data_IF_982957978212
#
_entry.id   IF_982957978212
#
_cell.length_a   1.000
_cell.length_b   1.000
_cell.length_c   1.000
_cell.angle_alpha   90.00
_cell.angle_beta   90.00
_cell.angle_gamma   90.00
#
_symmetry.space_group_name_H-M   'P 1'
#
loop_
_entity.id
_entity.type
_entity.pdbx_description
1 polymer ?
#
# COMPACT_ATOMS: atom_id res chain seq x y z
N UNK A 1 6.14 -25.80 5.68
CA UNK A 1 7.29 -25.04 4.95
C UNK A 1 8.63 -25.65 5.81
N UNK A 2 9.96 -25.40 5.23
CA UNK A 2 11.01 -25.90 5.64
C UNK A 2 11.58 -24.91 6.25
N UNK A 3 12.45 -25.03 7.60
CA UNK A 3 13.05 -23.95 7.91
C UNK A 3 13.94 -22.93 7.55
N UNK A 4 14.78 -23.59 6.24
CA UNK A 4 15.40 -22.63 5.31
C UNK A 4 14.51 -21.77 4.28
N UNK A 5 13.48 -22.33 4.06
CA UNK A 5 12.45 -21.01 2.93
C UNK A 5 12.48 -20.36 4.20
N UNK A 6 11.98 -20.85 5.11
CA UNK A 6 11.30 -19.17 6.64
C UNK A 6 12.63 -18.64 6.75
N UNK A 7 14.02 -18.65 6.79
CA UNK A 7 14.96 -18.12 6.56
C UNK A 7 15.12 -17.16 5.61
N UNK A 8 14.99 -18.07 4.07
CA UNK A 8 15.12 -17.49 2.98
C UNK A 8 14.12 -16.07 2.67
N UNK A 9 12.92 -16.36 3.28
CA UNK A 9 12.02 -14.81 3.10
C UNK A 9 12.08 -14.35 4.07
N UNK A 10 12.46 -14.70 5.28
CA UNK A 10 12.79 -13.70 6.72
C UNK A 10 14.23 -12.67 6.85
N UNK A 11 15.14 -13.17 5.82
CA UNK A 11 16.25 -12.26 5.45
C UNK A 11 16.22 -11.62 4.69
N UNK A 12 15.22 -11.25 3.65
CA UNK A 12 14.78 -10.36 2.85
C UNK A 12 14.22 -9.13 3.41
N UNK A 13 13.68 -9.10 4.83
CA UNK A 13 12.92 -8.56 5.26
C UNK A 13 13.66 -7.63 6.18
N UNK A 14 13.24 -6.17 6.32
CA UNK A 14 13.91 -5.29 7.48
C UNK A 14 12.98 -5.90 8.68
N UNK A 15 14.22 -5.48 9.58
CA UNK A 15 13.15 -5.40 11.32
C UNK A 15 11.64 -4.53 11.64
N UNK A 16 12.18 -3.79 11.15
CA UNK A 16 10.55 -2.86 11.22
C UNK A 16 9.30 -3.78 10.72
N UNK A 17 9.55 -4.40 9.74
CA UNK A 17 8.54 -5.14 9.16
C UNK A 17 7.92 -6.26 10.23
N UNK A 18 8.75 -6.68 11.26
CA UNK A 18 8.20 -7.79 12.21
C UNK A 18 7.47 -7.15 13.48
N UNK A 19 8.04 -5.64 13.33
CA UNK A 19 7.54 -4.90 14.78
C UNK A 19 6.36 -4.45 14.51
N UNK A 20 5.93 -4.43 12.93
CA UNK A 20 4.58 -4.14 12.55
C UNK A 20 3.47 -5.50 12.10
N UNK A 21 4.19 -6.07 12.04
CA UNK A 21 3.17 -7.33 11.25
C UNK A 21 3.03 -8.59 12.71
N UNK A 22 1.58 -9.08 12.62
CA UNK A 22 1.23 -10.39 13.91
C UNK A 22 1.79 -11.51 13.15
N UNK A 23 1.70 -11.95 14.22
CA UNK A 23 2.23 -13.36 13.78
C UNK A 23 1.81 -14.20 12.89
N UNK A 24 0.26 -13.87 12.77
CA UNK A 24 -0.81 -14.70 11.84
C UNK A 24 -0.31 -14.10 10.17
N UNK A 25 0.00 -12.54 9.96
CA UNK A 25 0.21 -11.86 9.28
C UNK A 25 1.59 -12.35 8.76
N UNK A 26 2.51 -12.51 9.89
CA UNK A 26 3.94 -12.85 9.47
C UNK A 26 4.03 -14.55 8.71
N UNK A 27 3.30 -15.06 9.36
CA UNK A 27 2.98 -16.74 8.86
C UNK A 27 2.07 -16.72 7.78
N UNK A 28 1.16 -15.56 7.36
CA UNK A 28 0.82 -15.99 6.09
C UNK A 28 1.47 -15.43 5.12
N UNK A 29 2.06 -14.16 4.74
CA UNK A 29 3.27 -13.80 4.38
C UNK A 29 4.35 -14.58 3.77
N UNK A 30 4.89 -15.27 5.12
CA UNK A 30 5.99 -16.07 4.68
C UNK A 30 5.45 -17.33 4.00
N UNK A 31 4.00 -17.94 4.30
CA UNK A 31 3.54 -19.36 3.42
C UNK A 31 3.37 -18.59 1.49
N UNK A 32 2.80 -17.44 1.63
CA UNK A 32 3.09 -17.12 0.03
C UNK A 32 4.17 -16.39 -0.74
N UNK A 33 5.32 -16.56 -0.22
CA UNK A 33 6.41 -16.55 -0.72
C UNK A 33 7.52 -17.92 -0.61
N UNK A 34 7.03 -18.44 0.45
CA UNK A 34 8.20 -19.49 0.59
C UNK A 34 8.66 -20.75 -0.40
N UNK A 35 7.68 -20.71 -1.70
CA UNK A 35 7.81 -21.64 -2.72
C UNK A 35 8.42 -20.86 -3.82
N UNK A 36 8.30 -19.39 -3.66
CA UNK A 36 8.50 -18.35 -4.77
C UNK A 36 10.19 -18.77 -5.71
N UNK A 37 10.28 -18.23 -6.95
CA UNK A 37 11.60 -18.44 -7.45
C UNK A 37 12.08 -17.37 -7.06
N UNK A 38 13.24 -17.31 -6.23
CA UNK A 38 13.90 -16.02 -6.12
C UNK A 38 14.28 -15.13 -7.53
N UNK A 39 14.38 -15.82 -8.43
CA UNK A 39 14.51 -14.71 -9.65
C UNK A 39 13.47 -14.35 -10.52
N UNK A 40 12.10 -14.66 -9.93
CA UNK A 40 10.60 -14.18 -10.72
C UNK A 40 10.49 -12.64 -10.15
N UNK A 41 10.54 -12.38 -11.41
CA UNK A 41 10.06 -10.93 -11.00
C UNK A 41 8.44 -10.46 -11.71
N UNK A 42 7.48 -11.71 -11.47
CA UNK A 42 6.00 -11.72 -11.53
C UNK A 42 5.72 -10.99 -10.07
N UNK A 43 4.77 -10.53 -9.95
CA UNK A 43 4.42 -9.60 -8.78
C UNK A 43 2.84 -10.66 -8.01
N UNK A 44 3.32 -11.03 -6.83
CA UNK A 44 2.18 -11.87 -5.80
C UNK A 44 1.39 -10.92 -5.54
N UNK A 45 -0.07 -11.28 -5.77
CA UNK A 45 -1.19 -10.83 -5.12
C UNK A 45 -1.84 -11.87 -3.97
N UNK A 46 -2.04 -11.77 -3.50
CA UNK A 46 -3.50 -12.32 -2.39
C UNK A 46 -3.84 -11.56 -1.20
N UNK A 47 -5.18 -12.26 -1.25
CA UNK A 47 -6.42 -11.42 -0.45
C UNK A 47 -6.39 -12.21 0.98
N UNK A 48 -6.90 -11.41 2.00
CA UNK A 48 -6.81 -12.07 3.45
C UNK A 48 -8.60 -11.61 3.99
N UNK A 49 -9.52 -12.07 3.48
CA UNK A 49 -11.00 -11.48 4.06
C UNK A 49 -10.98 -11.92 5.05
N UNK A 50 -10.38 -12.74 5.98
CA UNK A 50 -10.76 -12.99 7.43
C UNK A 50 -9.68 -12.04 8.25
N UNK A 51 -9.15 -10.30 7.84
CA UNK A 51 -7.79 -9.92 8.98
C UNK A 51 -9.11 -9.27 9.86
N UNK A 52 -8.16 -10.11 11.13
CA UNK A 52 -8.44 -9.36 12.24
C UNK A 52 -8.92 -8.06 12.80
N UNK A 53 -8.09 -7.12 11.88
CA UNK A 53 -8.68 -5.91 11.69
C UNK A 53 -9.70 -5.58 11.63
N UNK A 54 -10.85 -5.91 11.13
CA UNK A 54 -12.13 -6.29 10.04
C UNK A 54 -12.06 -5.56 9.17
N UNK A 55 -11.03 -5.66 8.26
CA UNK A 55 -11.21 -5.36 6.73
C UNK A 55 -10.56 -6.81 6.19
N UNK A 56 -10.29 -6.29 5.05
CA UNK A 56 -9.78 -7.48 3.54
C UNK A 56 -8.18 -6.82 4.05
N UNK A 57 -7.58 -7.59 3.93
CA UNK A 57 -6.02 -7.37 3.49
C UNK A 57 -5.10 -7.70 2.17
N UNK A 58 -4.87 -6.98 1.51
CA UNK A 58 -4.42 -7.18 0.16
C UNK A 58 -2.99 -7.04 0.34
N UNK A 59 -2.21 -8.24 -0.26
CA UNK A 59 -0.98 -8.35 0.06
C UNK A 59 -0.32 -8.39 -1.54
N UNK A 60 0.61 -7.15 -1.50
CA UNK A 60 0.88 -7.46 -2.63
C UNK A 60 2.96 -7.98 -2.43
N UNK A 61 3.73 -8.30 -3.48
CA UNK A 61 4.67 -8.33 -3.19
C UNK A 61 5.90 -8.24 -5.10
N UNK A 62 6.44 -7.20 -5.13
CA UNK A 62 6.93 -6.92 -6.33
C UNK A 62 7.86 -6.03 -6.48
N UNK A 63 8.92 -6.18 -7.79
CA UNK A 63 9.70 -5.35 -7.79
C UNK A 63 9.39 -3.87 -7.37
N UNK A 64 10.04 -3.81 -6.41
CA UNK A 64 10.31 -1.76 -5.83
C UNK A 64 10.39 -0.98 -6.99
N UNK A 65 9.40 -0.02 -7.12
CA UNK A 65 9.67 0.54 -8.28
C UNK A 65 8.78 2.03 -7.70
N UNK A 66 9.52 3.57 -7.89
CA UNK A 66 8.82 4.52 -6.92
C UNK A 66 7.33 4.92 -7.68
N UNK A 67 6.48 4.26 -8.62
CA UNK A 67 5.35 4.32 -9.33
C UNK A 67 4.64 3.26 -8.02
N UNK A 68 5.29 1.95 -7.65
CA UNK A 68 4.29 0.80 -7.13
C UNK A 68 3.28 1.46 -6.37
N UNK A 69 3.59 1.85 -5.54
CA UNK A 69 2.36 2.90 -4.50
C UNK A 69 1.21 3.76 -5.25
N UNK A 70 1.75 4.81 -5.81
CA UNK A 70 0.95 5.01 -7.24
C UNK A 70 -0.15 4.29 -7.86
N UNK A 71 0.64 3.02 -8.08
CA UNK A 71 -0.28 2.44 -9.30
C UNK A 71 -1.31 1.36 -8.81
N UNK A 72 -0.81 0.66 -7.37
CA UNK A 72 -1.54 -0.16 -6.72
C UNK A 72 -3.01 0.77 -5.82
N UNK A 73 -2.80 2.22 -5.31
CA UNK A 73 -4.06 3.34 -4.86
C UNK A 73 -4.76 3.62 -6.01
N UNK A 74 -4.12 3.94 -6.86
CA UNK A 74 -5.25 3.93 -8.07
C UNK A 74 -5.82 2.70 -8.55
N UNK A 75 -5.07 1.52 -8.60
CA UNK A 75 -6.05 0.47 -8.99
C UNK A 75 -7.26 0.14 -8.09
N UNK A 76 -6.97 0.55 -6.50
CA UNK A 76 -7.70 0.08 -6.00
C UNK A 76 -8.78 1.05 -5.81
N UNK A 77 -8.86 2.42 -6.36
CA UNK A 77 -9.53 3.19 -6.13
C UNK A 77 -10.27 3.33 -7.54
N UNK A 78 -10.15 2.72 -8.35
CA UNK A 78 -11.06 2.64 -9.41
C UNK A 78 -11.63 1.23 -9.47
N UNK A 79 -11.39 0.38 -8.29
CA UNK A 79 -12.56 -0.71 -8.45
C UNK A 79 -13.37 -0.35 -7.06
N UNK A 80 -13.48 0.73 -6.48
CA UNK A 80 -14.54 1.53 -5.75
C UNK A 80 -14.00 0.82 -4.47
N UNK A 81 -12.52 0.48 -3.72
CA UNK A 81 -12.19 0.20 -2.49
C UNK A 81 -11.54 1.56 -1.88
N UNK A 82 -11.88 1.43 -0.37
CA UNK A 82 -11.01 2.33 0.44
C UNK A 82 -10.45 2.01 1.47
N UNK A 83 -9.28 2.39 0.84
CA UNK A 83 -7.77 1.79 1.52
C UNK A 83 -7.69 2.61 3.38
N UNK A 84 -7.82 1.65 4.01
CA UNK A 84 -7.80 2.75 5.70
C UNK A 84 -6.42 2.52 6.49
N UNK A 85 -5.04 1.43 5.57
CA UNK A 85 -4.47 1.77 6.28
C UNK A 85 -3.32 0.83 5.48
N UNK A 86 -1.85 1.17 4.85
CA UNK A 86 -1.06 0.47 4.49
C UNK A 86 0.16 0.43 4.41
N UNK A 87 0.94 -0.54 4.68
CA UNK A 87 2.30 -1.05 4.96
C UNK A 87 3.14 -0.82 4.08
N UNK A 88 4.12 -0.28 4.07
CA UNK A 88 5.25 -0.70 2.51
C UNK A 88 6.38 -1.08 3.16
N UNK A 89 6.80 -1.46 2.49
CA UNK A 89 8.16 -2.84 3.44
C UNK A 89 9.18 -2.87 2.16
N UNK A 90 9.66 -2.06 1.70
CA UNK A 90 10.63 -2.27 0.57
C UNK A 90 11.54 -3.59 1.48
N UNK A 91 12.08 -4.04 0.39
CA UNK A 91 13.05 -5.45 0.95
C UNK A 91 14.86 -5.41 0.50
N UNK A 92 15.73 -5.78 0.88
CA UNK A 92 17.22 -6.02 0.31
C UNK A 92 17.22 -6.18 -0.63
N UNK A 93 16.81 -6.89 -1.59
CA UNK A 93 17.00 -7.19 -2.63
C UNK A 93 16.00 -6.87 -3.96
N UNK A 94 16.02 -5.14 -3.56
CA UNK A 94 14.92 -4.74 -4.65
C UNK A 94 13.57 -4.71 -4.74
N UNK A 95 12.62 -5.55 -3.86
CA UNK A 95 11.37 -6.09 -3.92
C UNK A 95 10.59 -4.87 -2.74
N UNK A 96 9.69 -5.00 -3.24
CA UNK A 96 8.58 -4.58 -1.88
C UNK A 96 7.24 -5.73 -1.43
N UNK A 97 7.16 -5.75 -0.52
CA UNK A 97 6.13 -6.31 0.48
C UNK A 97 5.12 -5.57 1.10
N UNK A 98 4.33 -4.95 -0.09
CA UNK A 98 3.32 -3.94 0.82
C UNK A 98 1.64 -4.74 1.50
N UNK A 99 1.16 -4.62 2.10
CA UNK A 99 -0.15 -5.12 2.93
C UNK A 99 -0.69 -3.66 2.66
N UNK A 100 -2.10 -3.47 2.10
CA UNK A 100 -3.35 -2.50 2.41
C UNK A 100 -4.60 -3.02 2.85
N UNK A 101 -4.75 -2.64 3.95
CA UNK A 101 -6.14 -2.77 4.70
C UNK A 101 -7.14 -1.80 3.52
N UNK A 102 -8.58 -2.59 3.08
CA UNK A 102 -9.57 -1.98 2.64
C UNK A 102 -10.67 -2.39 2.93
N UNK A 103 -11.48 -1.41 2.93
CA UNK A 103 -13.24 -1.96 2.83
C UNK A 103 -13.55 -1.71 1.40
N UNK A 104 -15.17 -1.86 1.30
CA UNK A 104 -16.14 -1.78 0.19
C UNK A 104 -16.48 -0.26 0.36
N UNK A 105 -17.46 0.65 0.04
CA UNK A 105 -17.96 1.65 -0.13
C UNK A 105 -19.15 1.50 1.22
N UNK A 106 -19.08 0.32 1.18
CA UNK A 106 -20.49 0.82 2.13
C UNK A 106 -19.85 -0.03 3.75
N UNK A 107 -18.44 0.57 3.73
CA UNK A 107 -17.74 0.16 4.89
C UNK A 107 -17.34 -1.30 5.14
N UNK A 108 -17.84 -2.26 4.68
CA UNK A 108 -17.75 -3.82 4.76
C UNK A 108 -16.23 -4.40 4.61
N UNK A 109 -16.29 -5.23 5.18
CA UNK A 109 -14.66 -6.05 3.99
C UNK A 109 -15.30 -7.05 2.94
N UNK A 110 -14.62 -7.57 2.00
CA UNK A 110 -14.94 -7.96 1.01
C UNK A 110 -15.41 -9.36 1.41
N UNK A 111 -16.59 -9.82 1.42
CA UNK A 111 -16.86 -11.29 1.49
C UNK A 111 -17.62 -11.92 -0.04
N UNK A 112 -17.28 -11.44 -1.11
CA UNK A 112 -18.05 -12.01 -2.09
C UNK A 112 -16.83 -12.53 -2.81
N UNK A 113 -16.66 -13.96 -2.98
CA UNK A 113 -15.58 -14.57 -3.97
C UNK A 113 -15.21 -14.36 -5.38
N UNK A 114 -16.00 -13.51 -5.94
CA UNK A 114 -16.08 -13.46 -7.18
C UNK A 114 -15.67 -11.80 -7.17
N UNK A 115 -15.66 -10.98 -6.31
CA UNK A 115 -15.28 -10.00 -5.91
C UNK A 115 -13.73 -9.95 -5.52
N UNK A 116 -13.27 -10.80 -4.16
CA UNK A 116 -11.84 -10.74 -4.29
C UNK A 116 -10.80 -11.32 -5.68
N UNK A 117 -11.28 -11.80 -5.91
CA UNK A 117 -11.25 -12.60 -7.67
C UNK A 117 -10.34 -11.27 -8.23
N UNK A 118 -11.68 -10.90 -8.86
CA UNK A 118 -12.01 -9.34 -9.59
C UNK A 118 -10.25 -8.46 -8.91
N UNK A 119 -10.46 -8.76 -7.56
CA UNK A 119 -9.56 -7.59 -7.10
C UNK A 119 -7.99 -7.63 -7.33
N UNK A 120 -7.78 -8.78 -6.68
CA UNK A 120 -6.53 -9.98 -7.39
C UNK A 120 -6.13 -9.45 -8.91
N UNK A 121 -7.01 -9.75 -9.87
CA UNK A 121 -6.50 -9.41 -11.03
C UNK A 121 -5.93 -8.35 -11.81
N UNK A 122 -7.48 -7.84 -11.20
CA UNK A 122 -6.68 -6.31 -11.26
C UNK A 122 -5.56 -5.68 -11.09
N UNK A 123 -5.26 -5.91 -9.60
CA UNK A 123 -3.85 -5.69 -8.97
C UNK A 123 -2.32 -6.29 -9.65
N UNK A 124 -2.87 -7.51 -10.21
CA UNK A 124 -1.68 -8.41 -10.64
C UNK A 124 -1.64 -7.85 -12.13
N UNK A 125 -2.18 -7.61 -12.51
CA UNK A 125 -2.08 -6.68 -14.06
C UNK A 125 -1.79 -5.50 -13.89
N UNK A 126 -2.12 -4.47 -12.76
CA UNK A 126 -1.73 -3.03 -12.56
C UNK A 126 -0.21 -3.39 -12.76
N UNK A 127 0.47 -4.21 -11.88
CA UNK A 127 1.86 -4.11 -11.19
C UNK A 127 2.47 -5.02 -11.83
N UNK A 128 1.75 -5.87 -13.54
CA UNK A 128 2.92 -6.66 -14.03
C UNK A 128 3.49 -5.31 -15.15
N UNK A 129 2.70 -4.98 -15.39
CA UNK A 129 3.16 -3.26 -16.59
C UNK A 129 4.24 -2.55 -15.83
N UNK A 130 5.28 -2.86 -16.50
CA UNK A 130 6.59 -1.86 -16.21
C UNK A 130 6.51 -0.88 -17.08
N UNK A 131 6.58 0.30 -16.29
CA UNK A 131 6.57 1.66 -17.19
C UNK A 131 5.41 2.25 -17.87
N UNK A 132 3.97 1.60 -17.18
CA UNK A 132 3.19 2.78 -17.97
C UNK A 132 2.71 3.83 -16.44
N UNK A 133 2.79 5.36 -16.93
CA UNK A 133 2.17 6.22 -15.88
C UNK A 133 0.95 5.06 -14.92
N UNK A 134 0.45 5.82 -13.53
CA UNK A 134 -0.31 5.28 -13.05
C UNK A 134 -1.81 5.80 -13.76
N UNK A 135 -2.90 4.84 -13.65
CA UNK A 135 -4.08 5.33 -14.18
C UNK A 135 -4.54 6.71 -13.48
N UNK A 136 -5.17 7.22 -14.32
CA UNK A 136 -5.90 8.27 -14.03
C UNK A 136 -7.28 7.69 -13.43
N UNK A 137 -7.18 8.52 -11.76
CA UNK A 137 -8.51 7.67 -11.13
C UNK A 137 -9.87 8.70 -11.68
N UNK A 138 -10.68 8.06 -12.32
CA UNK A 138 -12.16 8.49 -12.93
C UNK A 138 -13.28 8.81 -12.16
N UNK A 139 -13.02 8.10 -11.24
CA UNK A 139 -14.05 7.91 -9.75
C UNK A 139 -14.26 9.40 -9.40
N UNK A 140 -15.80 9.52 -9.86
CA UNK A 140 -16.13 11.14 -9.39
C UNK A 140 -16.61 10.96 -7.78
N UNK A 141 -16.27 11.70 -6.78
CA UNK A 141 -15.86 12.11 -5.61
C UNK A 141 -17.53 12.43 -5.32
N UNK A 142 -18.38 11.70 -4.06
CA UNK A 142 -20.09 11.79 -3.66
C UNK A 142 -20.52 13.09 -3.68
N UNK A 143 -21.28 13.62 -3.86
CA UNK A 143 -21.93 14.49 -3.60
C UNK A 143 -21.76 15.41 -2.23
N UNK A 144 -21.68 14.64 -1.18
CA UNK A 144 -21.63 15.05 0.20
C UNK A 144 -19.98 15.81 0.25
N UNK A 145 -19.30 14.96 0.33
CA UNK A 145 -17.56 15.11 0.27
C UNK A 145 -17.36 16.61 -0.35
N UNK A 146 -18.28 17.01 -1.74
CA UNK A 146 -17.82 18.52 -2.07
C UNK A 146 -18.16 19.25 -1.45
N UNK A 147 -19.20 19.17 -0.21
CA UNK A 147 -19.86 20.39 0.41
C UNK A 147 -18.93 21.02 1.57
N UNK A 148 -17.84 19.84 2.20
CA UNK A 148 -16.85 20.32 2.62
C UNK A 148 -15.50 20.97 1.95
N UNK A 149 -15.14 21.85 1.97
CA UNK A 149 -13.53 22.59 1.84
C UNK A 149 -12.62 22.43 3.24
N UNK A 150 -12.19 21.06 3.05
CA UNK A 150 -11.06 21.02 3.51
C UNK A 150 -9.99 21.50 3.26
N UNK A 151 -9.43 22.93 3.82
CA UNK A 151 -7.73 23.04 3.18
C UNK A 151 -6.99 22.17 2.94
N UNK A 152 -6.14 21.72 2.24
CA UNK A 152 -4.82 20.98 1.99
C UNK A 152 -4.25 21.43 3.17
N UNK A 153 -3.43 20.79 4.18
CA UNK A 153 -2.13 21.10 4.95
C UNK A 153 -0.98 19.90 4.74
N UNK A 154 0.56 20.45 4.58
CA UNK A 154 1.64 19.28 4.91
C UNK A 154 2.27 20.16 5.62
N UNK A 155 2.37 19.20 6.72
CA UNK A 155 3.69 19.27 7.47
C UNK A 155 4.87 18.73 7.28
N UNK A 156 6.19 18.50 7.48
CA UNK A 156 7.56 18.40 7.15
C UNK A 156 8.23 18.13 8.64
N UNK A 157 8.43 17.01 9.20
CA UNK A 157 9.34 16.94 10.43
C UNK A 157 10.42 15.38 10.13
N UNK A 158 11.12 15.27 11.08
CA UNK A 158 12.12 14.87 11.32
C UNK A 158 12.18 13.42 11.95
N UNK A 159 12.31 12.09 11.56
CA UNK A 159 12.79 11.43 12.69
C UNK A 159 13.65 10.83 12.78
N UNK A 160 14.58 11.58 13.62
CA UNK A 160 16.15 11.61 13.73
C UNK A 160 16.67 10.25 13.91
N UNK A 161 15.46 9.46 14.46
CA UNK A 161 15.96 7.84 15.12
C UNK A 161 15.77 6.91 14.27
N UNK A 162 15.37 7.17 12.61
CA UNK A 162 15.30 5.87 11.89
C UNK A 162 15.25 6.51 10.91
N UNK A 163 16.42 7.74 10.78
CA UNK A 163 16.36 8.63 9.44
C UNK A 163 15.55 8.77 8.37
N UNK A 164 14.81 9.32 9.26
CA UNK A 164 13.56 9.54 7.75
C UNK A 164 12.56 10.59 7.88
N UNK A 165 12.28 11.66 6.79
CA UNK A 165 10.62 12.45 6.95
C UNK A 165 10.23 11.92 6.97
N UNK A 166 8.88 12.34 8.06
CA UNK A 166 7.35 11.84 8.09
C UNK A 166 6.96 13.76 7.47
N UNK A 167 6.13 12.93 6.67
CA UNK A 167 5.10 13.91 5.93
C UNK A 167 3.70 14.14 6.23
N UNK A 168 3.22 14.44 6.77
CA UNK A 168 1.71 14.67 7.39
C UNK A 168 1.04 15.56 6.49
N UNK A 169 0.08 14.59 5.78
CA UNK A 169 -1.28 15.22 4.72
C UNK A 169 -2.51 15.27 5.51
N UNK A 170 -3.40 16.42 5.42
CA UNK A 170 -4.58 16.64 5.86
C UNK A 170 -5.21 17.13 4.78
N UNK A 171 -6.29 17.18 3.95
CA UNK A 171 -7.20 17.25 3.08
C UNK A 171 -8.63 16.70 3.07
N UNK A 172 -8.97 17.25 2.36
CA UNK A 172 -10.57 16.60 1.92
C UNK A 172 -10.25 15.33 1.17
N UNK A 173 -11.26 14.14 1.88
CA UNK A 173 -11.08 12.89 1.08
C UNK A 173 -11.60 12.82 -0.23
N UNK A 174 -10.96 12.80 -1.36
CA UNK A 174 -11.58 12.25 -2.55
C UNK A 174 -10.74 11.40 -3.55
N UNK A 175 -11.49 10.31 -3.89
CA UNK A 175 -11.29 9.75 -4.80
C UNK A 175 -9.80 10.14 -6.03
N UNK A 176 -8.84 8.96 -5.90
CA UNK A 176 -7.05 9.39 -6.79
C UNK A 176 -6.52 10.45 -5.22
N UNK A 177 -6.72 11.00 -4.01
CA UNK A 177 -6.17 11.51 -3.46
C UNK A 177 -4.59 10.82 -3.30
N UNK A 178 -4.80 9.26 -2.96
CA UNK A 178 -3.27 8.88 -2.51
C UNK A 178 -2.26 8.48 -3.58
N UNK A 179 -3.34 8.48 -5.08
CA UNK A 179 -2.63 8.02 -6.10
C UNK A 179 -1.84 9.55 -6.40
N UNK A 180 -2.54 10.55 -6.37
CA UNK A 180 -1.85 11.85 -6.81
C UNK A 180 -0.76 11.84 -5.80
N UNK A 181 -0.61 11.68 -4.90
CA UNK A 181 0.62 11.90 -3.57
C UNK A 181 1.65 10.90 -4.08
N UNK A 182 0.83 9.87 -4.31
CA UNK A 182 2.41 8.74 -4.83
C UNK A 182 2.92 8.97 -6.36
N UNK A 183 2.21 10.04 -6.88
CA UNK A 183 2.46 10.40 -8.35
C UNK A 183 3.67 11.23 -7.83
N UNK A 184 3.24 12.40 -7.16
CA UNK A 184 4.01 13.40 -6.28
C UNK A 184 5.46 12.61 -5.75
N UNK A 185 5.08 11.65 -4.52
CA UNK A 185 6.54 11.19 -4.30
C UNK A 185 7.31 10.16 -5.56
N UNK A 186 6.76 9.87 -6.61
CA UNK A 186 7.56 9.47 -7.97
C UNK A 186 7.90 10.58 -8.66
N UNK A 187 7.42 11.80 -8.71
CA UNK A 187 8.55 12.58 -9.90
C UNK A 187 9.54 13.12 -8.86
N UNK A 188 9.28 13.51 -7.79
CA UNK A 188 10.60 14.09 -6.74
C UNK A 188 11.56 13.00 -6.28
N UNK A 189 11.22 11.59 -6.92
CA UNK A 189 12.10 10.46 -6.69
C UNK A 189 12.48 10.32 -5.15
N UNK A 190 10.95 10.37 -4.80
CA UNK A 190 11.07 9.99 -2.93
C UNK A 190 10.61 8.61 -2.76
N UNK A 191 11.40 8.10 -1.79
CA UNK A 191 11.31 6.84 -1.63
C UNK A 191 10.07 6.58 -0.26
N UNK A 192 8.97 5.92 -0.54
CA UNK A 192 7.85 5.40 0.28
C UNK A 192 8.97 4.29 1.30
N UNK A 193 8.30 4.49 2.19
CA UNK A 193 9.28 3.30 3.49
C UNK A 193 7.98 3.00 4.30
N UNK A 194 6.47 3.34 4.30
CA UNK A 194 5.40 3.28 5.14
C UNK A 194 4.29 4.46 4.85
N UNK A 195 3.06 4.18 5.07
CA UNK A 195 2.32 5.09 4.64
C UNK A 195 0.89 4.45 5.96
N UNK A 196 -0.11 5.70 6.67
CA UNK A 196 -0.69 5.16 7.24
C UNK A 196 -1.64 6.04 6.81
N UNK A 197 -2.70 5.52 6.60
CA UNK A 197 -3.95 6.32 6.24
C UNK A 197 -5.33 6.37 6.96
N UNK A 198 -5.94 7.37 7.25
CA UNK A 198 -6.79 7.55 7.83
C UNK A 198 -7.65 8.52 7.37
N UNK A 199 -9.17 8.10 7.31
CA UNK A 199 -9.80 8.91 7.35
C UNK A 199 -11.14 9.46 8.46
N UNK A 200 -11.25 10.32 9.03
CA UNK A 200 -11.91 11.01 10.00
C UNK A 200 -13.05 11.92 9.23
N UNK A 201 -13.63 11.20 8.87
CA UNK A 201 -15.18 11.50 8.14
C UNK A 201 -14.93 11.98 6.71
N UNK A 202 -15.38 13.60 6.34
CA UNK A 202 -14.40 13.33 5.27
C UNK A 202 -13.20 14.23 4.90
N UNK A 203 -12.54 14.03 5.94
CA UNK A 203 -11.15 14.45 5.89
C UNK A 203 -10.14 13.42 6.30
N UNK A 204 -9.08 13.12 4.95
CA UNK A 204 -8.30 12.03 5.25
C UNK A 204 -7.16 13.02 5.97
N UNK A 205 -5.93 12.16 6.91
CA UNK A 205 -5.37 12.37 7.67
C UNK A 205 -3.77 11.63 7.76
N UNK A 206 -3.75 11.76 6.56
CA UNK A 206 -2.43 10.73 6.04
C UNK A 206 -1.23 11.15 6.67
N UNK A 207 -0.22 9.68 6.92
CA UNK A 207 1.35 10.19 7.29
C UNK A 207 2.05 9.19 6.51
N UNK A 208 3.08 9.59 6.15
CA UNK A 208 4.26 8.85 4.71
C UNK A 208 5.71 9.45 5.67
N UNK A 209 6.28 7.90 5.78
CA UNK A 209 7.74 8.03 6.01
C UNK A 209 8.47 7.88 4.72
N UNK A 210 9.32 8.58 4.69
CA UNK A 210 9.62 9.08 3.26
C UNK A 210 11.83 9.43 3.43
N UNK A 211 12.27 9.01 2.39
CA UNK A 211 13.32 9.21 2.53
C UNK A 211 13.85 10.36 0.53
N UNK A 212 14.65 11.09 0.65
CA UNK A 212 15.01 10.97 -1.22
C UNK A 212 15.81 9.84 -1.40
N UNK A 213 16.18 10.09 -2.84
CA UNK A 213 17.17 9.31 -3.87
C UNK A 213 17.77 8.39 -3.13
N UNK A 214 18.62 9.10 -2.29
CA UNK A 214 20.40 8.80 -1.63
C UNK A 214 19.81 7.99 -0.29
N UNK A 215 18.47 7.82 0.36
CA UNK A 215 18.08 7.11 1.57
C UNK A 215 18.29 8.28 2.83
N UNK A 216 18.21 9.45 3.02
CA UNK A 216 18.48 10.54 3.59
C UNK A 216 17.31 11.40 4.30
#
# INVERSE_FOLDING_TARGET
>A
IADAQIDSVWSRLAPGYFLRSTADEVAWHTRLLADRDARSEEPVVALDAASVRGTTAIFTFAPHRYHGFARTTAALDQIGLTIVDAHIAPTEDGFSLDVYHVLEDDGAPIADAERLTEIEQALWRSLRSPGEAPLAVHRRAPRQSRMFNTPTQISVSTDDRHRRSVLELTAGDRPGLLCDVGKVLMEERVHLHNAKIMTVGERAEDVFYVTDAQNQ
#
